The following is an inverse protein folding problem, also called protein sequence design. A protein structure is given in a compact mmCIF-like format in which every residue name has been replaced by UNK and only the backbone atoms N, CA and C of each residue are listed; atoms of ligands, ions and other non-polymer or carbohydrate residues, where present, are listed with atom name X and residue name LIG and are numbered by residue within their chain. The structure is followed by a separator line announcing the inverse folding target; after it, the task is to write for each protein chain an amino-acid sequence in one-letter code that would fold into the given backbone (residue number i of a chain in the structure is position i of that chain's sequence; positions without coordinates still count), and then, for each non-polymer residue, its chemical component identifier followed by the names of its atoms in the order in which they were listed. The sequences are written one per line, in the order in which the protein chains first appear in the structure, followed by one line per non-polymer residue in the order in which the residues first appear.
data_IF_139678347363
#
_entry.id   IF_139678347363
#
_cell.length_a   1.000
_cell.length_b   1.000
_cell.length_c   1.000
_cell.angle_alpha   90.00
_cell.angle_beta   90.00
_cell.angle_gamma   90.00
#
_symmetry.space_group_name_H-M   'P 1'
#
loop_
_entity.id
_entity.type
_entity.pdbx_description
1 polymer ?
#
# COMPACT_ATOMS: atom_id res chain seq x y z
N UNK A 1 26.43 -23.82 -25.09
CA UNK A 1 24.84 -24.38 -24.87
C UNK A 1 23.39 -23.56 -24.72
N UNK A 2 23.41 -22.16 -25.18
CA UNK A 2 22.14 -21.09 -24.83
C UNK A 2 21.46 -21.28 -26.14
N UNK A 3 21.55 -22.18 -27.55
CA UNK A 3 20.24 -22.05 -28.86
C UNK A 3 19.51 -22.73 -28.49
N UNK A 4 19.60 -24.10 -27.97
CA UNK A 4 18.72 -25.41 -28.14
C UNK A 4 17.17 -25.01 -26.83
N UNK A 5 16.87 -24.04 -26.23
CA UNK A 5 15.57 -23.95 -25.69
C UNK A 5 14.32 -23.37 -25.98
N UNK A 6 15.47 -22.00 -27.06
CA UNK A 6 14.57 -21.22 -27.74
C UNK A 6 13.55 -21.70 -28.84
N UNK A 7 14.10 -22.98 -29.39
CA UNK A 7 13.14 -23.72 -30.60
C UNK A 7 12.46 -24.55 -29.99
N UNK A 8 12.58 -25.19 -28.87
CA UNK A 8 11.10 -26.28 -28.45
C UNK A 8 10.36 -25.27 -27.52
N UNK A 9 10.46 -24.10 -27.22
CA UNK A 9 9.45 -23.39 -26.79
C UNK A 9 8.54 -23.05 -27.82
N UNK A 10 9.32 -22.41 -29.52
CA UNK A 10 8.69 -21.97 -30.72
C UNK A 10 7.76 -23.45 -30.94
N UNK A 11 8.28 -24.07 -31.13
CA UNK A 11 7.44 -25.56 -31.51
C UNK A 11 6.49 -26.00 -30.81
N UNK A 12 6.44 -25.65 -29.30
CA UNK A 12 5.26 -25.90 -28.68
C UNK A 12 4.38 -24.86 -28.25
N UNK A 13 4.70 -23.74 -28.65
CA UNK A 13 3.39 -22.69 -29.24
C UNK A 13 2.60 -22.58 -30.32
N UNK A 14 3.51 -23.00 -31.56
CA UNK A 14 2.62 -23.19 -32.78
C UNK A 14 2.26 -24.28 -32.84
N UNK A 15 2.24 -25.79 -32.14
CA UNK A 15 1.64 -26.89 -32.18
C UNK A 15 -0.08 -26.21 -31.23
N UNK A 16 0.03 -25.70 -30.17
CA UNK A 16 -0.96 -25.05 -29.23
C UNK A 16 -1.99 -24.19 -30.07
N UNK A 17 -1.64 -23.66 -30.62
CA UNK A 17 -1.90 -22.33 -31.71
C UNK A 17 -2.78 -23.27 -33.19
N UNK A 18 -1.92 -23.96 -33.70
CA UNK A 18 -2.94 -24.80 -34.77
C UNK A 18 -4.30 -25.97 -33.75
N UNK A 19 -3.61 -26.19 -33.07
CA UNK A 19 -4.90 -26.95 -32.46
C UNK A 19 -6.15 -25.67 -32.45
N UNK A 20 -5.93 -24.56 -31.87
CA UNK A 20 -7.54 -23.66 -31.49
C UNK A 20 -7.85 -23.34 -32.76
N UNK A 21 -6.87 -23.08 -33.89
CA UNK A 21 -7.98 -22.71 -35.04
C UNK A 21 -8.19 -23.92 -36.24
N UNK A 22 -8.31 -24.98 -35.53
CA UNK A 22 -8.75 -26.89 -36.32
C UNK A 22 -9.84 -26.37 -35.02
N UNK A 23 -10.23 -25.89 -34.22
CA UNK A 23 -11.54 -26.10 -33.48
C UNK A 23 -12.50 -24.70 -33.47
N UNK A 24 -11.95 -24.13 -34.16
CA UNK A 24 -12.77 -22.36 -34.78
C UNK A 24 -13.54 -22.91 -36.24
N UNK A 25 -13.37 -23.57 -36.93
CA UNK A 25 -13.98 -23.04 -38.16
C UNK A 25 -14.44 -24.14 -38.86
N UNK A 26 -14.81 -25.42 -37.77
CA UNK A 26 -15.95 -26.54 -37.74
C UNK A 26 -17.33 -25.98 -37.31
N UNK A 27 -17.72 -24.90 -37.06
CA UNK A 27 -18.96 -24.66 -36.13
C UNK A 27 -19.42 -23.12 -37.24
N UNK A 28 -19.14 -22.84 -38.15
CA UNK A 28 -20.05 -22.09 -38.88
C UNK A 28 -20.70 -22.78 -40.31
N UNK A 29 -21.37 -23.66 -40.42
CA UNK A 29 -22.13 -23.75 -41.11
C UNK A 29 -23.30 -25.14 -40.88
N UNK A 30 -24.77 -24.28 -41.05
CA UNK A 30 -26.11 -24.82 -40.61
C UNK A 30 -26.69 -24.55 -39.57
N UNK A 31 -27.67 -23.57 -39.03
CA UNK A 31 -28.63 -23.07 -38.39
C UNK A 31 -29.89 -22.06 -39.19
N UNK A 32 -29.97 -22.38 -40.27
CA UNK A 32 -31.51 -21.55 -40.69
C UNK A 32 -32.58 -23.15 -40.54
N UNK A 33 -33.09 -22.85 -39.19
CA UNK A 33 -33.79 -24.16 -38.86
C UNK A 33 -34.89 -23.69 -37.91
N UNK A 34 -35.87 -23.82 -37.60
CA UNK A 34 -37.26 -23.57 -37.05
C UNK A 34 -36.70 -23.30 -35.61
N UNK A 35 -36.92 -22.12 -34.82
CA UNK A 35 -36.35 -21.48 -33.49
C UNK A 35 -37.97 -22.78 -32.54
N UNK A 36 -37.33 -24.09 -32.73
CA UNK A 36 -38.60 -25.54 -31.56
C UNK A 36 -37.61 -25.38 -30.36
N UNK A 37 -38.34 -24.64 -29.76
CA UNK A 37 -38.03 -24.41 -28.13
C UNK A 37 -37.36 -26.22 -27.87
N UNK A 38 -36.29 -26.74 -27.96
CA UNK A 38 -35.82 -27.69 -27.37
C UNK A 38 -36.43 -27.89 -25.48
N UNK A 39 -36.96 -29.46 -25.18
CA UNK A 39 -38.01 -29.53 -24.16
C UNK A 39 -36.51 -29.09 -23.16
N UNK A 40 -37.38 -28.60 -22.22
CA UNK A 40 -36.49 -28.19 -20.84
C UNK A 40 -36.03 -29.15 -20.07
N UNK A 41 -34.64 -29.70 -19.67
CA UNK A 41 -34.16 -30.36 -19.22
C UNK A 41 -34.02 -30.61 -17.84
N UNK A 42 -34.68 -29.16 -17.51
CA UNK A 42 -34.30 -29.10 -16.26
C UNK A 42 -35.59 -27.83 -15.76
N UNK A 43 -35.84 -27.71 -14.67
CA UNK A 43 -37.22 -26.56 -14.84
C UNK A 43 -35.89 -25.21 -13.76
N UNK A 44 -35.65 -24.45 -14.26
CA UNK A 44 -34.45 -23.55 -13.63
C UNK A 44 -35.47 -23.05 -12.42
N UNK A 45 -36.38 -22.42 -12.14
CA UNK A 45 -36.92 -22.49 -10.68
C UNK A 45 -37.05 -23.35 -9.24
N UNK A 46 -36.30 -24.53 -9.73
CA UNK A 46 -35.90 -25.21 -8.97
C UNK A 46 -34.49 -25.47 -8.69
N UNK A 47 -33.54 -24.81 -9.31
CA UNK A 47 -32.15 -24.95 -8.93
C UNK A 47 -32.04 -23.60 -8.16
N UNK A 48 -31.48 -24.53 -6.90
CA UNK A 48 -30.93 -23.30 -5.69
C UNK A 48 -29.64 -22.82 -6.17
N UNK A 49 -29.74 -21.56 -6.13
CA UNK A 49 -28.57 -20.38 -6.72
C UNK A 49 -28.23 -19.28 -5.17
N UNK A 50 -27.13 -19.23 -5.17
CA UNK A 50 -26.50 -18.30 -4.26
C UNK A 50 -25.76 -17.38 -4.83
N UNK A 51 -25.45 -16.12 -4.05
CA UNK A 51 -23.96 -15.23 -4.13
C UNK A 51 -23.83 -14.94 -2.83
N UNK A 52 -22.52 -14.60 -2.18
CA UNK A 52 -22.06 -14.15 -0.96
C UNK A 52 -20.71 -13.45 -1.22
N UNK A 53 -20.54 -12.60 -0.13
CA UNK A 53 -19.59 -11.49 0.13
C UNK A 53 -18.70 -12.58 1.27
N UNK A 54 -17.61 -12.73 1.65
CA UNK A 54 -16.62 -13.06 2.86
C UNK A 54 -17.48 -12.55 3.71
N UNK A 55 -18.34 -13.68 4.64
CA UNK A 55 -18.66 -13.03 5.88
C UNK A 55 -17.72 -12.35 6.97
N UNK A 56 -16.53 -12.94 7.36
CA UNK A 56 -15.53 -12.34 7.77
C UNK A 56 -15.85 -10.82 7.71
N UNK A 57 -15.66 -10.14 6.65
CA UNK A 57 -15.28 -8.99 6.58
C UNK A 57 -17.20 -7.56 7.02
N UNK A 58 -18.34 -8.08 6.89
CA UNK A 58 -19.35 -7.71 7.13
C UNK A 58 -19.69 -7.03 6.02
N UNK A 59 -19.76 -7.68 4.84
CA UNK A 59 -20.34 -6.36 3.72
C UNK A 59 -19.44 -5.26 3.79
N UNK A 60 -18.18 -4.99 4.39
CA UNK A 60 -16.99 -3.93 3.72
C UNK A 60 -15.80 -4.64 2.83
N UNK A 61 -16.14 -3.50 1.37
CA UNK A 61 -15.07 -4.25 0.71
C UNK A 61 -13.60 -3.37 0.72
N UNK A 62 -12.66 -3.75 1.05
CA UNK A 62 -11.22 -2.83 1.21
C UNK A 62 -10.61 -2.80 -0.21
N UNK A 63 -10.63 -1.53 -0.89
CA UNK A 63 -10.10 -1.40 -2.29
C UNK A 63 -8.34 -1.99 -1.96
N UNK A 64 -7.71 -1.17 -0.83
CA UNK A 64 -6.37 -1.52 -0.40
C UNK A 64 -5.94 -3.05 -0.18
N UNK A 65 -7.18 -3.69 0.02
CA UNK A 65 -6.61 -5.39 0.30
C UNK A 65 -6.68 -5.52 -1.17
N UNK A 66 -7.77 -5.55 -2.04
CA UNK A 66 -7.50 -6.36 -3.35
C UNK A 66 -6.72 -5.81 -4.19
N UNK A 67 -5.92 -4.88 -4.07
CA UNK A 67 -4.69 -4.09 -5.19
C UNK A 67 -3.86 -4.13 -4.12
N UNK A 68 -3.49 -4.49 -3.13
CA UNK A 68 -2.27 -4.79 -1.97
C UNK A 68 -1.78 -6.45 -2.67
N UNK A 69 -2.96 -7.37 -2.52
CA UNK A 69 -2.51 -8.67 -2.88
C UNK A 69 -2.94 -9.04 -4.61
N UNK A 70 -3.29 -8.33 -5.56
CA UNK A 70 -3.77 -8.60 -6.59
C UNK A 70 -2.71 -9.00 -7.77
N UNK A 71 -0.68 -8.84 -7.07
CA UNK A 71 -0.05 -9.36 -7.92
C UNK A 71 0.67 -10.63 -6.93
N UNK A 72 0.10 -10.86 -6.34
CA UNK A 72 0.21 -12.50 -5.45
C UNK A 72 0.54 -13.61 -6.20
N UNK A 73 1.66 -14.10 -6.45
CA UNK A 73 2.14 -15.22 -7.89
C UNK A 73 1.52 -16.47 -6.59
N UNK A 74 1.62 -16.76 -4.89
CA UNK A 74 1.83 -17.36 -4.38
C UNK A 74 0.69 -17.77 -3.77
N UNK A 75 -0.26 -18.84 -4.26
CA UNK A 75 -1.67 -19.59 -3.54
C UNK A 75 -1.40 -19.60 -2.35
N UNK A 76 -0.36 -19.81 -1.77
CA UNK A 76 -0.08 -20.28 -0.35
C UNK A 76 -0.44 -19.08 0.86
N UNK A 77 -0.08 -17.84 0.12
CA UNK A 77 -0.62 -16.86 1.02
C UNK A 77 -1.56 -16.25 0.97
N UNK A 78 -2.67 -17.05 0.24
CA UNK A 78 -4.29 -16.50 -0.57
C UNK A 78 -4.71 -16.69 0.74
N UNK A 79 -5.19 -16.65 2.11
CA UNK A 79 -5.99 -16.12 2.83
C UNK A 79 -6.37 -14.71 2.52
N UNK A 80 -5.95 -14.08 1.84
CA UNK A 80 -6.29 -13.06 1.26
C UNK A 80 -6.34 -12.88 -0.32
N UNK A 81 -6.87 -14.60 -0.90
CA UNK A 81 -7.56 -14.74 -2.40
C UNK A 81 -8.81 -13.81 -2.43
N UNK A 82 -8.13 -12.52 -3.31
CA UNK A 82 -9.41 -12.03 -4.06
C UNK A 82 -10.60 -12.69 -4.65
N UNK A 83 -10.45 -13.67 -5.11
CA UNK A 83 -10.58 -14.77 -5.48
C UNK A 83 -12.07 -15.14 -4.09
N UNK A 84 -11.76 -15.48 -2.90
CA UNK A 84 -12.56 -15.85 -2.10
C UNK A 84 -13.21 -15.14 -1.13
N UNK A 85 -13.27 -13.51 -1.77
CA UNK A 85 -14.10 -12.41 -0.99
C UNK A 85 -15.39 -12.86 -1.72
N UNK A 86 -15.71 -13.02 -3.22
CA UNK A 86 -16.93 -13.61 -3.13
C UNK A 86 -17.08 -15.00 -3.85
N UNK A 87 -18.10 -15.90 -2.93
CA UNK A 87 -18.81 -17.24 -3.46
C UNK A 87 -20.39 -17.18 -4.46
N UNK A 88 -20.08 -18.48 -5.05
CA UNK A 88 -21.10 -18.62 -5.84
C UNK A 88 -21.53 -20.30 -5.43
N UNK A 89 -22.52 -20.41 -4.70
CA UNK A 89 -23.07 -21.94 -4.70
C UNK A 89 -24.40 -22.55 -5.69
N UNK A 90 -24.23 -23.02 -5.99
CA UNK A 90 -25.24 -23.95 -6.84
C UNK A 90 -25.37 -25.53 -6.65
N UNK A 91 -26.93 -26.08 -7.46
CA UNK A 91 -27.00 -27.00 -6.79
C UNK A 91 -27.41 -27.78 -8.34
N UNK A 92 -26.83 -28.55 -8.78
CA UNK A 92 -25.93 -29.36 -10.02
C UNK A 92 -28.48 -29.98 -10.75
N UNK A 93 -28.49 -29.11 -11.50
CA UNK A 93 -29.95 -29.96 -11.90
C UNK A 93 -30.07 -31.05 -12.72
N UNK A 94 -28.90 -31.36 -13.04
CA UNK A 94 -28.23 -32.55 -14.25
C UNK A 94 -27.06 -32.78 -14.19
N UNK A 95 -26.83 -34.05 -14.33
CA UNK A 95 -25.16 -34.18 -14.39
C UNK A 95 -24.68 -33.92 -15.86
N UNK A 96 -22.95 -33.02 -15.28
CA UNK A 96 -22.37 -32.47 -16.21
C UNK A 96 -23.46 -31.25 -16.71
N UNK A 97 -23.71 -30.45 -16.18
CA UNK A 97 -24.23 -29.19 -16.38
C UNK A 97 -23.07 -28.06 -16.46
N UNK A 98 -23.28 -27.46 -17.83
CA UNK A 98 -22.34 -26.11 -17.77
C UNK A 98 -22.95 -25.40 -17.27
N UNK A 99 -22.25 -25.02 -15.73
CA UNK A 99 -22.32 -23.35 -14.89
C UNK A 99 -21.61 -22.40 -15.97
N UNK A 100 -22.24 -21.08 -16.07
CA UNK A 100 -22.04 -20.27 -16.49
C UNK A 100 -22.43 -18.77 -15.31
N UNK A 101 -21.49 -18.14 -14.60
CA UNK A 101 -21.67 -17.23 -13.90
C UNK A 101 -21.07 -15.68 -15.00
N UNK A 102 -22.13 -15.00 -14.81
CA UNK A 102 -21.93 -13.86 -15.42
C UNK A 102 -22.16 -12.10 -14.01
N UNK A 103 -21.00 -11.47 -14.06
CA UNK A 103 -20.86 -10.43 -13.03
C UNK A 103 -20.77 -9.18 -13.88
N UNK A 104 -21.87 -8.40 -13.98
CA UNK A 104 -21.84 -7.39 -14.35
C UNK A 104 -21.26 -5.98 -14.15
N UNK A 105 -20.81 -5.28 -15.13
CA UNK A 105 -20.08 -4.29 -14.78
C UNK A 105 -20.64 -3.14 -13.97
N UNK A 106 -19.99 -3.01 -13.14
CA UNK A 106 -20.17 -2.13 -11.91
C UNK A 106 -19.24 -0.97 -11.90
N UNK A 107 -19.18 0.29 -11.14
CA UNK A 107 -17.89 0.94 -10.83
C UNK A 107 -17.02 0.33 -10.97
N UNK A 108 -16.76 -0.71 -9.58
CA UNK A 108 -15.85 -0.98 -9.23
C UNK A 108 -14.82 -2.33 -10.16
N UNK A 109 -16.21 -3.16 -11.10
CA UNK A 109 -15.42 -4.24 -11.67
C UNK A 109 -16.02 -3.95 -13.25
N UNK A 110 -15.21 -4.63 -13.96
CA UNK A 110 -15.61 -5.25 -15.50
C UNK A 110 -16.81 -6.17 -15.55
N UNK A 111 -17.46 -6.72 -16.21
CA UNK A 111 -17.52 -7.65 -16.73
C UNK A 111 -16.48 -8.69 -16.57
N UNK A 112 -17.08 -9.75 -15.81
CA UNK A 112 -16.74 -11.13 -15.15
C UNK A 112 -17.61 -12.40 -15.91
N UNK A 113 -17.01 -13.46 -16.20
CA UNK A 113 -17.47 -14.63 -17.34
C UNK A 113 -16.64 -15.35 -16.28
N UNK A 114 -17.33 -16.56 -15.61
CA UNK A 114 -16.90 -17.63 -15.02
C UNK A 114 -17.44 -18.65 -15.22
N UNK A 115 -16.95 -20.06 -15.56
CA UNK A 115 -17.64 -21.40 -16.00
C UNK A 115 -16.87 -22.59 -15.63
N UNK A 116 -17.95 -23.36 -15.66
CA UNK A 116 -17.36 -24.55 -14.61
C UNK A 116 -18.29 -25.83 -15.32
N UNK A 117 -18.26 -27.36 -15.11
CA UNK A 117 -18.47 -27.98 -15.51
C UNK A 117 -19.35 -28.60 -13.99
N UNK A 118 -20.40 -28.73 -13.64
CA UNK A 118 -20.98 -29.70 -12.63
C UNK A 118 -21.60 -31.12 -12.80
N UNK A 119 -20.33 -32.01 -12.42
CA UNK A 119 -20.33 -33.25 -12.97
C UNK A 119 -21.50 -34.33 -12.37
N UNK A 120 -21.70 -34.03 -11.12
CA UNK A 120 -22.69 -34.91 -10.38
C UNK A 120 -24.33 -34.05 -10.17
N UNK A 121 -25.22 -34.71 -10.42
CA UNK A 121 -26.90 -34.46 -10.28
C UNK A 121 -26.99 -34.40 -9.15
N UNK A 122 -27.57 -33.16 -8.38
CA UNK A 122 -28.24 -32.76 -7.08
C UNK A 122 -27.36 -32.29 -6.14
N UNK A 123 -25.77 -32.09 -6.40
CA UNK A 123 -24.98 -31.99 -5.84
C UNK A 123 -24.67 -30.65 -5.48
N UNK A 124 -24.18 -29.71 -4.56
CA UNK A 124 -24.00 -28.53 -4.44
C UNK A 124 -22.81 -28.26 -4.50
N UNK A 125 -22.16 -27.25 -5.10
CA UNK A 125 -20.92 -26.58 -5.43
C UNK A 125 -20.91 -25.50 -4.87
N UNK A 126 -19.68 -25.42 -5.06
CA UNK A 126 -19.47 -23.90 -4.24
C UNK A 126 -18.16 -23.88 -5.18
N UNK A 127 -17.89 -22.09 -5.38
CA UNK A 127 -17.27 -21.60 -6.24
C UNK A 127 -16.86 -20.51 -5.80
N UNK A 128 -15.20 -19.86 -6.01
CA UNK A 128 -15.01 -18.54 -6.12
C UNK A 128 -14.24 -17.64 -7.44
N UNK A 129 -15.37 -16.75 -7.99
CA UNK A 129 -15.53 -16.56 -9.32
C UNK A 129 -13.98 -14.84 -9.02
N UNK A 130 -12.71 -14.83 -10.02
CA UNK A 130 -12.39 -14.15 -9.52
C UNK A 130 -12.61 -12.88 -10.52
N UNK A 131 -12.72 -11.84 -10.12
CA UNK A 131 -13.80 -10.29 -10.68
C UNK A 131 -12.63 -9.95 -11.19
N UNK A 132 -13.01 -9.35 -12.32
CA UNK A 132 -12.02 -8.33 -13.04
C UNK A 132 -12.38 -6.98 -12.74
N UNK A 133 -11.09 -6.35 -11.47
CA UNK A 133 -11.25 -5.35 -10.93
C UNK A 133 -10.88 -4.09 -11.63
N UNK A 134 -11.37 -2.95 -11.96
CA UNK A 134 -11.32 -1.55 -11.84
C UNK A 134 -10.46 -1.22 -11.03
N UNK A 135 -8.70 -1.06 -11.09
CA UNK A 135 -7.80 -1.36 -10.69
C UNK A 135 -7.49 0.22 -10.78
N UNK A 136 -7.64 0.93 -11.21
CA UNK A 136 -7.45 2.61 -11.57
C UNK A 136 -8.75 3.18 -10.59
N UNK A 137 -10.27 2.79 -10.49
CA UNK A 137 -11.29 3.35 -10.01
C UNK A 137 -10.51 2.95 -8.45
N UNK A 138 -10.79 1.85 -8.56
CA UNK A 138 -10.21 1.18 -6.77
C UNK A 138 -9.15 2.05 -6.44
N UNK A 139 -8.34 2.64 -7.13
CA UNK A 139 -7.09 3.52 -6.70
C UNK A 139 -7.47 5.09 -6.07
N UNK A 140 -8.62 5.31 -7.19
CA UNK A 140 -9.18 6.44 -7.29
C UNK A 140 -10.34 6.85 -6.18
N UNK A 141 -10.83 5.11 -5.59
CA UNK A 141 -11.47 5.73 -4.66
C UNK A 141 -11.00 6.15 -3.29
N UNK A 142 -11.60 7.59 -2.82
CA UNK A 142 -10.67 8.06 -1.65
C UNK A 142 -11.95 8.29 -0.54
N UNK A 143 -12.98 8.44 -0.72
CA UNK A 143 -14.55 8.44 -0.07
C UNK A 143 -15.15 6.79 -0.18
N UNK A 144 -15.77 6.72 1.00
CA UNK A 144 -16.41 5.22 1.50
C UNK A 144 -17.65 5.40 0.17
N UNK A 145 -18.30 4.12 0.01
CA UNK A 145 -19.66 4.23 -0.73
C UNK A 145 -20.27 2.48 -0.77
N UNK A 146 -21.61 3.21 -1.37
CA UNK A 146 -22.21 1.47 -2.05
C UNK A 146 -22.04 1.04 -3.35
N UNK A 147 -21.32 -0.35 -3.27
CA UNK A 147 -22.04 -1.04 -5.00
C UNK A 147 -22.62 -2.00 -4.81
N UNK A 148 -23.66 -2.28 -5.63
CA UNK A 148 -24.11 -3.60 -5.86
C UNK A 148 -23.27 -4.44 -6.83
N UNK A 149 -23.30 -5.48 -7.03
CA UNK A 149 -22.72 -6.77 -7.99
C UNK A 149 -23.99 -7.65 -8.35
N UNK A 150 -24.29 -7.61 -9.49
CA UNK A 150 -25.09 -8.39 -10.12
C UNK A 150 -24.80 -9.92 -10.56
N UNK A 151 -25.12 -11.24 -9.83
CA UNK A 151 -24.22 -12.11 -10.13
C UNK A 151 -25.51 -12.94 -11.02
N UNK A 152 -25.34 -13.44 -12.48
CA UNK A 152 -26.40 -13.95 -13.00
C UNK A 152 -26.09 -15.39 -13.40
N UNK A 153 -26.36 -16.37 -12.83
CA UNK A 153 -26.56 -17.45 -12.79
C UNK A 153 -27.13 -17.90 -14.41
N UNK A 154 -26.34 -19.23 -14.88
CA UNK A 154 -27.19 -20.12 -16.61
C UNK A 154 -26.51 -21.43 -16.28
N UNK A 155 -27.14 -22.26 -16.86
CA UNK A 155 -27.16 -23.78 -16.64
C UNK A 155 -27.15 -24.21 -18.21
N UNK A 156 -26.34 -24.28 -18.85
CA UNK A 156 -26.61 -25.32 -20.10
C UNK A 156 -27.05 -24.09 -20.96
N UNK A 157 -26.84 -22.48 -20.89
CA UNK A 157 -27.21 -21.15 -21.39
C UNK A 157 -28.46 -20.86 -21.05
N UNK A 158 -29.31 -21.81 -20.17
CA UNK A 158 -30.33 -21.32 -19.76
C UNK A 158 -30.65 -19.83 -18.49
N UNK A 159 -31.09 -19.15 -18.05
CA UNK A 159 -30.81 -18.24 -16.98
C UNK A 159 -31.62 -19.19 -15.89
N UNK A 160 -31.15 -19.01 -14.86
CA UNK A 160 -31.47 -19.82 -14.06
C UNK A 160 -31.96 -18.53 -12.50
N UNK A 161 -30.92 -17.64 -12.44
CA UNK A 161 -31.33 -17.05 -11.51
C UNK A 161 -30.93 -15.94 -11.02
N UNK A 162 -30.87 -14.62 -10.88
CA UNK A 162 -30.01 -13.40 -10.30
C UNK A 162 -30.01 -12.83 -9.45
N UNK A 163 -28.95 -12.95 -8.40
CA UNK A 163 -28.58 -12.30 -7.32
C UNK A 163 -27.76 -10.66 -7.13
N UNK A 164 -28.39 -9.92 -6.53
CA UNK A 164 -27.62 -8.60 -6.22
C UNK A 164 -26.74 -8.85 -4.94
N UNK A 165 -25.46 -8.58 -5.07
CA UNK A 165 -25.00 -8.43 -3.65
C UNK A 165 -24.39 -6.82 -3.18
N UNK A 166 -25.27 -6.84 -2.41
CA UNK A 166 -24.69 -5.05 -1.82
C UNK A 166 -23.39 -4.83 -0.98
N UNK A 167 -22.35 -3.95 -1.64
CA UNK A 167 -21.44 -4.15 -0.72
C UNK A 167 -21.00 -2.50 -0.38
N UNK A 168 -20.36 -2.24 0.70
CA UNK A 168 -19.87 -1.26 1.12
C UNK A 168 -18.57 -0.83 0.79
N UNK A 169 -17.82 -0.03 0.01
CA UNK A 169 -16.55 -0.26 0.01
C UNK A 169 -16.32 1.16 0.45
N UNK A 170 -14.71 0.87 1.32
CA UNK A 170 -14.08 1.75 1.81
C UNK A 170 -13.44 2.86 0.62
N UNK A 171 -12.76 3.61 1.43
CA UNK A 171 -11.35 4.75 0.80
C UNK A 171 -10.39 3.49 0.82
N UNK A 172 -9.62 3.84 -0.61
CA UNK A 172 -8.51 3.20 -1.07
C UNK A 172 -7.38 3.58 0.35
N UNK A 173 -7.77 4.39 0.80
CA UNK A 173 -6.64 4.96 1.95
C UNK A 173 -6.92 4.08 3.62
N UNK A 174 -8.11 3.31 3.64
CA UNK A 174 -8.46 2.56 4.44
C UNK A 174 -7.59 1.57 4.74
N UNK A 175 -6.27 0.98 5.29
CA UNK A 175 -5.59 0.18 5.45
C UNK A 175 -6.55 -1.14 6.42
N UNK A 176 -6.73 -1.84 5.98
CA UNK A 176 -6.99 -3.06 7.34
C UNK A 176 -6.11 -3.64 7.79
N UNK A 177 -5.86 -3.57 9.06
CA UNK A 177 -5.30 -4.09 10.28
C UNK A 177 -6.07 -5.11 10.40
N UNK A 178 -7.03 -5.68 10.79
CA UNK A 178 -7.27 -6.58 11.31
C UNK A 178 -8.70 -6.89 11.73
N UNK A 179 -9.06 -8.00 11.29
CA UNK A 179 -10.22 -8.14 11.66
C UNK A 179 -11.32 -9.34 12.64
N UNK A 180 -11.85 -9.29 13.96
CA UNK A 180 -11.91 -10.15 14.11
C UNK A 180 -13.34 -10.94 14.36
N UNK A 181 -13.02 -12.71 13.54
CA UNK A 181 -14.21 -13.05 13.60
C UNK A 181 -15.64 -13.48 14.72
N UNK A 182 -16.39 -14.23 13.84
CA UNK A 182 -17.45 -14.21 14.58
C UNK A 182 -17.35 -15.42 16.50
N UNK A 183 -16.03 -16.09 16.09
CA UNK A 183 -15.59 -16.63 17.21
C UNK A 183 -14.53 -15.69 18.25
N UNK A 184 -14.27 -14.86 17.84
CA UNK A 184 -13.95 -14.14 18.48
C UNK A 184 -11.73 -14.00 18.24
N UNK A 185 -11.73 -14.85 17.16
CA UNK A 185 -10.24 -14.88 16.47
C UNK A 185 -9.58 -13.75 16.10
N UNK A 186 -8.54 -13.05 16.21
CA UNK A 186 -8.19 -11.81 15.31
C UNK A 186 -7.43 -12.55 14.04
N UNK A 187 -7.68 -12.02 12.86
CA UNK A 187 -7.14 -12.13 12.06
C UNK A 187 -6.20 -10.48 11.73
N UNK A 188 -4.86 -10.79 10.85
CA UNK A 188 -3.77 -10.01 10.82
C UNK A 188 -3.81 -9.60 9.90
N UNK A 189 -3.59 -8.34 9.07
CA UNK A 189 -3.82 -7.59 8.21
C UNK A 189 -2.91 -6.77 8.09
N UNK A 190 -2.15 -6.45 9.19
CA UNK A 190 -0.63 -4.94 9.03
C UNK A 190 0.06 -5.77 8.50
N UNK A 191 0.52 -6.60 7.99
CA UNK A 191 1.60 -6.50 6.55
C UNK A 191 1.28 -5.88 5.33
N UNK A 192 -0.50 -5.11 5.07
CA UNK A 192 -0.56 -4.38 4.17
C UNK A 192 -0.24 -3.21 4.26
N UNK A 193 0.26 -2.76 5.36
CA UNK A 193 0.98 -1.54 5.69
C UNK A 193 2.16 -1.21 4.51
N UNK A 194 2.70 -2.42 4.00
CA UNK A 194 3.57 -2.59 2.70
C UNK A 194 3.09 -2.48 1.47
N UNK A 195 1.80 -2.25 1.03
CA UNK A 195 1.08 -1.91 -0.05
C UNK A 195 1.27 -0.29 -0.33
N UNK A 196 1.57 0.60 0.90
CA UNK A 196 1.59 1.97 0.76
C UNK A 196 3.08 2.67 0.36
N UNK A 197 3.66 1.78 0.93
CA UNK A 197 5.30 1.81 0.40
C UNK A 197 5.34 1.94 -1.11
N UNK A 198 5.34 2.77 -1.40
CA UNK A 198 5.74 3.04 -3.11
C UNK A 198 6.78 3.12 -3.75
N UNK A 199 8.43 2.63 -3.41
CA UNK A 199 9.22 2.74 -3.83
C UNK A 199 9.21 2.99 -5.46
N UNK A 200 8.67 2.64 -6.35
CA UNK A 200 8.57 3.19 -7.86
C UNK A 200 7.79 4.46 -8.32
N UNK A 201 7.61 5.32 -7.29
CA UNK A 201 6.06 6.30 -7.20
C UNK A 201 7.49 7.52 -8.21
N UNK A 202 6.43 8.20 -9.00
CA UNK A 202 7.34 9.17 -10.35
C UNK A 202 8.24 9.86 -9.51
N UNK A 203 7.46 10.45 -8.70
CA UNK A 203 8.18 11.90 -7.68
C UNK A 203 9.18 11.51 -7.25
N UNK A 204 9.69 10.05 -6.82
CA UNK A 204 10.82 10.22 -5.91
C UNK A 204 12.26 10.47 -6.70
N UNK A 205 12.38 10.24 -8.03
CA UNK A 205 13.57 10.78 -9.23
C UNK A 205 13.90 12.10 -9.19
N UNK A 206 12.18 12.72 -8.94
CA UNK A 206 12.97 14.48 -8.76
C UNK A 206 13.28 14.51 -7.14
N UNK A 207 12.48 14.08 -6.11
CA UNK A 207 13.08 13.77 -4.96
C UNK A 207 14.52 13.96 -4.61
N UNK A 208 14.99 12.49 -5.09
CA UNK A 208 16.28 12.37 -5.38
C UNK A 208 17.42 13.19 -6.18
N UNK A 209 16.82 13.95 -7.27
CA UNK A 209 17.45 14.89 -7.83
C UNK A 209 17.54 16.07 -6.87
N UNK A 210 17.02 15.98 -6.32
CA UNK A 210 16.31 17.64 -4.68
C UNK A 210 17.49 17.39 -3.85
N UNK A 211 17.42 16.16 -3.31
CA UNK A 211 18.43 15.46 -2.46
C UNK A 211 19.90 16.23 -2.82
N UNK A 212 19.91 15.65 -4.33
CA UNK A 212 21.91 15.98 -4.73
C UNK A 212 21.84 17.51 -4.99
N UNK A 213 20.55 18.09 -5.09
CA UNK A 213 21.02 19.53 -5.21
C UNK A 213 21.36 20.45 -4.19
N UNK A 214 20.68 19.88 -2.80
CA UNK A 214 20.71 20.61 -1.53
C UNK A 214 22.16 20.62 -0.69
N UNK A 215 23.02 19.18 -1.90
CA UNK A 215 24.41 19.22 -1.73
C UNK A 215 24.84 18.86 0.08
N UNK A 216 23.50 17.89 0.98
CA UNK A 216 24.09 17.47 2.26
C UNK A 216 25.17 16.18 2.06
N UNK A 217 24.39 15.27 0.52
CA UNK A 217 25.13 14.38 0.15
C UNK A 217 26.13 14.49 -1.00
N UNK A 218 27.28 14.07 -1.51
CA UNK A 218 27.58 13.94 -2.65
C UNK A 218 27.24 13.19 -3.58
N UNK A 219 26.63 11.93 -3.28
CA UNK A 219 26.25 10.79 -4.13
C UNK A 219 24.61 9.89 -2.91
N UNK A 220 24.38 9.29 -3.81
CA UNK A 220 23.36 8.37 -3.34
C UNK A 220 23.51 6.94 -3.35
N UNK A 221 24.20 5.80 -2.63
CA UNK A 221 25.11 4.76 -2.89
C UNK A 221 24.46 3.42 -1.90
N UNK A 222 23.29 3.87 -2.07
CA UNK A 222 22.52 2.85 -0.86
C UNK A 222 23.99 1.80 0.33
N UNK A 223 24.05 0.69 -0.20
CA UNK A 223 25.08 0.07 0.57
C UNK A 223 26.55 -0.35 0.40
N UNK A 224 26.72 0.72 -0.65
CA UNK A 224 27.95 0.39 -1.57
C UNK A 224 29.09 0.80 -0.59
N UNK A 225 29.08 2.17 0.50
CA UNK A 225 29.79 2.09 1.28
C UNK A 225 30.12 2.00 2.86
N UNK A 226 30.58 2.44 3.72
CA UNK A 226 30.41 2.30 4.97
C UNK A 226 28.79 2.31 5.86
N UNK A 227 28.50 2.26 7.04
CA UNK A 227 27.57 2.67 8.15
C UNK A 227 27.34 4.55 7.85
N UNK A 228 28.56 5.07 7.77
CA UNK A 228 28.20 6.50 8.26
C UNK A 228 27.48 7.20 6.62
N UNK A 229 27.94 6.37 5.66
CA UNK A 229 27.19 6.71 4.33
C UNK A 229 25.73 6.71 4.57
N UNK A 230 25.25 5.45 4.94
CA UNK A 230 24.04 4.93 5.03
C UNK A 230 23.19 5.80 5.79
N UNK A 231 23.68 6.74 7.05
CA UNK A 231 23.28 7.40 7.91
C UNK A 231 22.91 8.20 7.27
N UNK A 232 23.87 9.16 6.61
CA UNK A 232 23.88 10.40 5.58
C UNK A 232 23.19 10.67 4.56
N UNK A 233 22.80 9.32 3.65
CA UNK A 233 21.81 9.33 3.39
C UNK A 233 20.22 9.46 3.41
N UNK A 234 20.23 8.57 4.86
CA UNK A 234 18.83 8.77 5.70
C UNK A 234 18.82 10.53 5.99
N UNK A 235 19.90 10.85 6.62
CA UNK A 235 19.59 12.04 7.10
C UNK A 235 19.09 13.36 5.47
N UNK A 236 19.93 12.98 4.89
CA UNK A 236 19.58 13.87 3.78
C UNK A 236 18.45 13.44 3.39
N UNK A 237 17.35 12.39 3.53
CA UNK A 237 16.10 12.25 2.99
C UNK A 237 14.96 13.19 4.20
N UNK A 238 15.75 12.66 5.42
CA UNK A 238 14.99 13.65 6.53
C UNK A 238 15.14 15.05 6.25
N UNK A 239 16.43 15.86 6.30
CA UNK A 239 16.25 16.68 5.48
C UNK A 239 15.64 17.81 4.61
N UNK A 240 15.66 16.76 3.14
CA UNK A 240 14.81 16.99 2.38
C UNK A 240 13.06 17.31 2.73
N UNK A 241 12.59 16.40 3.47
CA UNK A 241 11.14 16.52 4.15
C UNK A 241 10.93 17.58 4.88
N UNK A 242 11.85 18.34 5.89
CA UNK A 242 12.01 19.21 6.31
C UNK A 242 11.79 20.13 5.66
N UNK A 243 12.90 20.59 4.62
CA UNK A 243 13.18 21.54 3.61
C UNK A 243 11.61 21.73 2.54
N UNK A 244 10.74 20.24 2.47
CA UNK A 244 9.66 20.61 1.70
C UNK A 244 8.43 21.14 2.66
N UNK A 245 8.73 21.48 3.95
CA UNK A 245 7.82 21.39 4.73
C UNK A 245 6.79 20.37 5.08
N UNK A 246 7.33 19.33 5.24
CA UNK A 246 6.48 17.82 5.29
C UNK A 246 6.07 17.58 7.21
N UNK A 247 5.01 17.99 7.28
CA UNK A 247 4.95 17.92 8.95
C UNK A 247 4.11 17.04 9.38
N UNK A 248 3.77 16.51 10.70
CA UNK A 248 3.63 15.77 11.30
C UNK A 248 1.85 16.27 11.71
N UNK A 249 1.21 15.44 11.28
CA UNK A 249 -0.69 16.16 11.42
C UNK A 249 -1.29 14.75 12.11
N UNK A 250 -1.72 14.49 13.32
CA UNK A 250 -2.44 13.71 13.70
C UNK A 250 -3.96 13.70 13.37
N UNK A 251 -4.63 14.58 12.57
CA UNK A 251 -6.07 14.94 11.49
C UNK A 251 -5.82 13.75 10.65
N UNK A 252 -6.12 12.38 11.06
CA UNK A 252 -6.98 11.49 10.16
C UNK A 252 -7.74 10.73 11.00
N UNK A 253 -8.77 10.86 11.26
CA UNK A 253 -9.46 10.47 11.94
C UNK A 253 -10.33 8.78 11.30
N UNK A 254 -10.22 7.81 11.31
CA UNK A 254 -10.35 6.74 10.79
C UNK A 254 -12.16 6.64 11.35
N UNK A 255 -13.05 6.28 10.41
CA UNK A 255 -14.53 5.69 10.96
C UNK A 255 -14.17 4.48 10.94
N UNK A 256 -14.49 3.77 11.80
CA UNK A 256 -14.10 2.51 12.58
C UNK A 256 -15.38 1.89 11.48
N UNK A 257 -15.25 1.02 10.63
CA UNK A 257 -16.54 0.39 9.54
C UNK A 257 -17.65 -0.65 10.32
N UNK A 258 -16.73 -1.01 11.34
CA UNK A 258 -17.71 -2.38 12.41
C UNK A 258 -16.76 -1.79 13.49
N UNK A 259 -17.49 -2.72 14.40
CA UNK A 259 -17.02 -3.10 15.87
C UNK A 259 -16.22 -4.48 15.86
N UNK A 260 -16.28 -5.07 14.64
CA UNK A 260 -14.81 -6.04 14.34
C UNK A 260 -13.61 -5.85 13.83
N UNK A 261 -13.84 -4.58 12.95
CA UNK A 261 -12.47 -4.29 12.15
C UNK A 261 -11.55 -3.06 12.38
N UNK A 262 -10.45 -3.06 13.05
CA UNK A 262 -9.26 -2.09 13.29
C UNK A 262 -8.71 -1.79 11.83
N UNK A 263 -9.02 -0.60 11.47
CA UNK A 263 -8.77 0.62 10.06
C UNK A 263 -7.57 1.50 10.39
N UNK A 264 -6.58 1.37 9.50
CA UNK A 264 -6.18 3.03 9.67
C UNK A 264 -6.01 3.61 8.26
N UNK A 265 -6.04 4.89 8.12
CA UNK A 265 -6.40 5.74 7.69
C UNK A 265 -4.94 5.84 7.15
N UNK A 266 -4.52 5.96 5.51
CA UNK A 266 -2.95 5.80 5.17
C UNK A 266 -3.01 7.00 3.91
N UNK A 267 -2.43 8.10 4.44
CA UNK A 267 -2.09 8.87 3.01
C UNK A 267 -1.32 8.06 2.03
N UNK A 268 -1.45 8.03 0.35
CA UNK A 268 -0.66 7.75 -0.12
C UNK A 268 0.61 8.26 -0.60
N UNK A 269 1.78 8.43 -1.32
CA UNK A 269 2.69 8.43 -1.74
C UNK A 269 2.87 10.46 -2.05
N UNK A 270 1.88 10.40 -3.42
CA UNK A 270 1.58 11.91 -3.62
C UNK A 270 0.53 12.87 -2.58
N UNK A 271 0.16 12.32 -1.73
CA UNK A 271 -1.01 13.10 -0.73
C UNK A 271 -0.27 13.70 0.14
N UNK A 272 0.58 12.71 0.27
CA UNK A 272 1.90 13.61 1.50
C UNK A 272 2.82 14.61 1.02
N UNK A 273 3.09 14.20 -0.10
CA UNK A 273 4.01 14.93 -1.23
C UNK A 273 3.22 16.63 -1.26
N UNK A 274 1.99 16.26 -1.40
CA UNK A 274 1.29 17.55 -2.09
C UNK A 274 0.53 18.10 -1.19
N UNK A 275 -0.19 18.08 0.04
CA UNK A 275 -0.43 18.35 1.02
C UNK A 275 1.00 18.68 2.26
N UNK A 276 1.86 17.72 2.29
CA UNK A 276 2.83 18.33 3.19
C UNK A 276 2.18 18.23 4.32
N UNK A 277 1.56 17.27 4.81
CA UNK A 277 0.95 16.71 5.80
C UNK A 277 1.50 15.01 5.92
N UNK A 278 1.83 14.53 7.51
CA UNK A 278 1.62 13.03 7.58
C UNK A 278 1.76 12.95 9.08
N UNK A 279 0.65 11.84 9.05
CA UNK A 279 0.97 11.31 10.75
C UNK A 279 1.67 10.43 10.75
N UNK A 280 2.01 9.44 12.07
CA UNK A 280 3.23 8.72 11.94
C UNK A 280 3.30 8.15 10.64
N UNK A 281 2.28 7.21 10.59
CA UNK A 281 2.22 5.91 9.36
C UNK A 281 2.19 6.56 8.13
N UNK A 282 1.79 7.80 7.83
CA UNK A 282 2.19 8.61 6.49
C UNK A 282 3.63 8.42 6.44
N UNK A 283 4.17 9.42 7.53
CA UNK A 283 5.33 9.68 7.46
C UNK A 283 6.60 8.05 7.56
N UNK A 284 6.30 7.52 8.20
CA UNK A 284 6.76 6.24 7.84
C UNK A 284 7.36 5.43 6.26
N UNK A 285 5.82 5.71 6.07
CA UNK A 285 5.61 4.68 4.83
C UNK A 285 6.22 6.11 3.59
N UNK A 286 5.99 6.81 3.29
CA UNK A 286 6.73 7.90 2.39
C UNK A 286 8.22 7.91 2.79
N UNK A 287 8.76 8.40 3.94
CA UNK A 287 9.92 7.92 3.80
C UNK A 287 10.66 6.24 3.83
N UNK A 288 10.31 5.46 4.11
CA UNK A 288 10.74 4.33 3.57
C UNK A 288 9.85 3.61 1.76
N UNK A 289 9.66 4.58 1.41
CA UNK A 289 9.42 4.92 -0.58
C UNK A 289 10.63 4.80 -0.69
N UNK A 290 11.20 6.33 -0.62
CA UNK A 290 12.47 7.02 -0.71
C UNK A 290 13.71 6.31 -0.60
N UNK A 291 14.01 5.59 0.64
CA UNK A 291 14.66 4.51 1.31
C UNK A 291 14.94 3.37 0.66
N UNK A 292 13.73 2.89 0.17
CA UNK A 292 13.72 1.62 -0.76
C UNK A 292 14.41 1.84 -2.16
N UNK A 293 13.75 2.86 -2.46
CA UNK A 293 14.28 3.07 -3.85
C UNK A 293 15.71 3.56 -3.94
N UNK A 294 16.36 3.58 -2.79
CA UNK A 294 18.08 3.82 -3.52
C UNK A 294 18.34 2.54 -2.55
N UNK A 295 18.12 1.73 -2.43
CA UNK A 295 18.46 -0.20 -2.38
C UNK A 295 18.33 -0.25 -0.59
N UNK A 296 17.94 0.49 0.27
CA UNK A 296 18.12 0.62 1.70
C UNK A 296 17.01 -0.53 2.32
N UNK A 297 16.90 -0.60 3.35
CA UNK A 297 15.69 -1.55 3.96
C UNK A 297 15.10 -1.52 5.34
N UNK A 298 14.40 -0.35 4.99
CA UNK A 298 13.57 -0.23 5.79
C UNK A 298 12.54 -0.86 6.72
N UNK A 299 12.35 -0.45 7.79
CA UNK A 299 11.42 -1.51 8.88
C UNK A 299 10.08 -0.41 9.46
N UNK A 300 8.95 -0.59 9.20
CA UNK A 300 7.49 0.04 10.19
C UNK A 300 7.18 -0.65 11.53
N UNK A 301 8.35 -0.20 12.37
CA UNK A 301 7.66 -0.54 13.78
C UNK A 301 6.13 -0.03 14.14
N UNK A 302 5.27 -1.34 14.61
CA UNK A 302 3.69 -0.41 14.62
C UNK A 302 4.01 -1.35 16.65
N UNK A 303 3.25 -0.34 16.93
CA UNK A 303 2.89 -0.39 18.73
C UNK A 303 1.64 0.34 18.71
N UNK A 304 0.86 0.35 19.81
CA UNK A 304 -0.39 0.63 20.43
C UNK A 304 -0.17 2.29 20.06
N UNK A 305 -1.27 2.81 19.35
CA UNK A 305 -1.32 4.02 19.01
C UNK A 305 -0.21 4.80 18.43
N UNK A 306 0.71 4.13 17.69
CA UNK A 306 2.21 4.91 17.35
C UNK A 306 2.75 3.99 16.02
N UNK A 307 3.68 4.67 14.97
CA UNK A 307 4.25 4.57 14.48
C UNK A 307 5.70 4.90 13.91
N UNK A 308 6.63 4.22 14.28
CA UNK A 308 7.71 4.51 13.79
C UNK A 308 8.60 3.79 12.78
N UNK A 309 10.16 4.64 11.95
CA UNK A 309 10.58 4.00 10.85
C UNK A 309 12.11 3.58 11.63
N UNK A 310 12.01 2.50 10.93
CA UNK A 310 13.64 1.83 11.64
C UNK A 310 14.14 1.45 10.17
N UNK A 311 15.70 1.69 9.90
CA UNK A 311 16.70 0.92 9.00
C UNK A 311 18.27 0.17 9.52
N UNK A 312 18.30 -0.61 8.79
CA UNK A 312 19.43 -1.55 9.22
C UNK A 312 20.92 -0.48 8.18
N UNK A 313 21.71 -0.03 8.65
CA UNK A 313 22.96 0.36 8.23
C UNK A 313 23.87 -0.31 7.39
N UNK A 314 23.99 -1.52 7.57
CA UNK A 314 24.15 -2.63 6.63
C UNK A 314 23.39 -3.76 5.34
N UNK A 315 24.15 -4.06 4.81
CA UNK A 315 23.11 -4.82 4.17
C UNK A 315 23.10 -6.24 5.09
N UNK A 316 23.96 -6.53 5.57
CA UNK A 316 24.16 -7.79 6.22
C UNK A 316 22.68 -7.67 7.89
N UNK A 317 22.16 -6.44 7.89
CA UNK A 317 21.27 -6.42 9.14
C UNK A 317 21.53 -6.41 10.68
N UNK A 318 22.64 -6.44 10.33
CA UNK A 318 23.25 -6.33 11.79
C UNK A 318 23.00 -5.02 13.09
N UNK A 319 23.03 -4.42 12.19
CA UNK A 319 22.71 -3.16 13.00
C UNK A 319 21.83 -2.18 12.30
N UNK A 320 20.51 -1.60 13.39
CA UNK A 320 19.07 -1.51 13.16
C UNK A 320 19.55 0.06 13.45
N UNK A 321 18.95 1.16 13.08
CA UNK A 321 18.52 2.36 13.70
C UNK A 321 17.03 2.59 13.65
N UNK A 322 16.72 3.42 14.66
CA UNK A 322 15.28 3.92 14.89
C UNK A 322 15.29 5.46 14.21
N UNK A 323 14.12 6.17 13.52
CA UNK A 323 13.54 7.48 13.36
C UNK A 323 12.08 7.38 13.37
N UNK A 324 12.37 8.39 14.50
CA UNK A 324 10.95 9.50 15.02
C UNK A 324 10.37 9.88 13.91
N UNK A 325 9.49 10.41 13.42
CA UNK A 325 8.89 10.55 12.46
C UNK A 325 8.02 11.95 12.75
N UNK A 326 7.71 11.74 14.03
CA UNK A 326 6.47 12.82 14.85
C UNK A 326 7.59 14.36 14.90
N UNK A 327 8.59 14.11 15.25
CA UNK A 327 9.78 14.93 15.37
C UNK A 327 9.72 16.23 14.14
N UNK A 328 9.10 15.83 12.61
CA UNK A 328 9.05 16.58 11.64
C UNK A 328 8.01 17.71 12.14
N UNK A 329 7.37 17.79 13.07
CA UNK A 329 6.41 18.56 13.55
C UNK A 329 7.17 19.57 14.36
N UNK A 330 8.48 19.66 15.04
CA UNK A 330 9.08 20.61 15.30
C UNK A 330 9.83 21.44 14.91
N UNK A 331 9.77 21.24 13.56
CA UNK A 331 10.43 22.19 12.33
C UNK A 331 9.24 23.02 11.50
N UNK A 332 9.62 24.17 10.80
CA UNK A 332 8.99 24.51 10.05
C UNK A 332 9.94 25.14 9.03
N UNK A 333 10.74 25.01 7.94
CA UNK A 333 11.76 25.33 7.44
C UNK A 333 11.27 25.91 6.21
N UNK A 334 10.35 25.94 5.57
CA UNK A 334 9.69 26.83 4.48
C UNK A 334 8.65 28.46 5.05
N UNK A 335 8.46 28.41 6.42
CA UNK A 335 8.41 29.66 7.56
C UNK A 335 9.66 30.60 7.86
N UNK A 336 10.97 29.45 8.34
CA UNK A 336 11.61 29.59 8.45
C UNK A 336 12.17 30.78 7.59
N UNK A 337 12.48 30.25 6.19
CA UNK A 337 12.76 30.78 4.90
C UNK A 337 12.09 32.26 4.19
N UNK A 338 10.57 31.75 4.50
CA UNK A 338 10.40 33.64 4.56
C UNK A 338 10.61 34.02 5.44
N UNK A 339 11.18 33.87 6.98
CA UNK A 339 11.10 34.64 7.62
C UNK A 339 12.51 35.57 7.19
N UNK A 340 13.75 34.71 7.11
CA UNK A 340 14.93 35.16 6.73
C UNK A 340 14.73 36.22 5.36
N UNK A 341 14.04 35.72 4.23
CA UNK A 341 13.53 36.65 2.94
C UNK A 341 13.56 37.88 3.84
N UNK A 342 12.25 37.89 4.37
CA UNK A 342 11.53 39.06 4.55
C UNK A 342 12.60 40.25 5.30
N UNK A 343 12.79 39.66 6.29
CA UNK A 343 14.62 40.56 6.80
C UNK A 343 15.56 40.43 6.22
N UNK A 344 16.04 39.87 5.16
CA UNK A 344 17.18 40.51 4.40
C UNK A 344 16.40 41.74 3.37
N UNK A 345 15.25 41.27 2.83
CA UNK A 345 14.60 42.22 2.24
C UNK A 345 14.37 43.81 2.21
N UNK A 346 14.37 43.65 4.16
CA UNK A 346 14.18 44.74 4.98
C UNK A 346 15.61 45.58 5.11
N UNK A 347 16.67 44.16 5.53
CA UNK A 347 17.90 45.22 6.17
C UNK A 347 18.98 44.37 5.57
N UNK A 348 18.98 44.42 4.32
CA UNK A 348 20.35 43.59 3.48
C UNK A 348 21.54 43.64 4.29
N UNK A 349 21.47 44.22 5.72
CA UNK A 349 23.09 44.17 6.48
C UNK A 349 22.65 43.15 7.58
N UNK A 350 21.64 42.81 7.90
CA UNK A 350 21.61 42.27 9.02
C UNK A 350 22.43 40.63 8.82
N UNK A 351 22.90 40.07 10.11
CA UNK A 351 23.72 39.14 10.45
C UNK A 351 23.12 38.18 11.50
N UNK A 352 23.32 36.63 11.39
CA UNK A 352 23.35 36.01 12.27
C UNK A 352 21.95 35.83 12.66
N UNK A 353 21.50 35.72 14.25
CA UNK A 353 20.44 35.65 14.70
C UNK A 353 19.17 36.81 14.25
N UNK A 354 19.80 37.65 13.85
CA UNK A 354 18.81 39.14 13.51
C UNK A 354 18.52 39.02 11.98
N UNK A 355 18.70 37.70 11.18
CA UNK A 355 18.58 37.27 9.77
C UNK A 355 16.71 36.41 9.72
N UNK A 356 16.44 36.15 11.02
CA UNK A 356 15.10 35.89 11.16
C UNK A 356 14.55 36.46 12.69
N UNK A 357 13.06 36.34 12.49
CA UNK A 357 11.91 36.75 13.54
C UNK A 357 13.12 36.51 14.99
N UNK A 358 12.64 37.45 16.01
CA UNK A 358 13.13 36.68 17.80
C UNK A 358 11.92 35.34 17.87
N UNK A 359 11.06 35.04 17.22
CA UNK A 359 10.31 33.76 17.40
C UNK A 359 10.74 32.76 16.88
N UNK A 360 11.38 32.76 15.41
CA UNK A 360 11.58 31.69 15.28
C UNK A 360 13.43 31.43 15.71
N UNK A 361 14.04 32.66 16.22
CA UNK A 361 15.32 32.37 16.91
C UNK A 361 14.94 31.80 18.05
N UNK A 362 13.91 31.82 18.48
CA UNK A 362 13.68 31.28 19.92
C UNK A 362 13.60 30.00 19.21
N UNK A 363 12.61 29.69 18.36
CA UNK A 363 12.05 28.38 18.41
C UNK A 363 13.34 27.13 17.98
N UNK A 364 14.22 27.94 17.23
CA UNK A 364 15.22 26.90 16.99
C UNK A 364 16.27 26.99 17.42
N UNK A 365 16.66 28.20 17.71
CA UNK A 365 18.09 27.88 19.03
C UNK A 365 18.00 26.76 20.03
N UNK A 366 17.30 26.79 20.33
CA UNK A 366 17.31 25.62 21.78
C UNK A 366 17.57 24.28 21.22
N UNK A 367 17.71 23.77 19.31
CA UNK A 367 17.84 22.95 18.64
C UNK A 367 19.66 22.90 18.64
N UNK A 368 20.03 24.12 19.01
CA UNK A 368 21.52 24.39 18.66
C UNK A 368 22.92 24.10 20.33
N UNK A 369 23.39 23.39 19.98
CA UNK A 369 24.65 23.77 21.17
C UNK A 369 25.30 24.64 21.01
N UNK A 370 25.31 25.28 22.35
CA UNK A 370 26.36 26.01 23.00
C UNK A 370 27.12 26.75 21.98
N UNK A 371 28.38 25.92 21.25
CA UNK A 371 29.18 26.98 20.60
C UNK A 371 28.61 26.55 18.77
N UNK A 372 27.56 26.36 18.64
CA UNK A 372 26.63 26.42 17.39
C UNK A 372 25.85 27.85 17.13
N UNK A 373 25.34 28.09 18.63
CA UNK A 373 24.54 29.44 18.99
C UNK A 373 25.46 30.45 18.99
N UNK A 374 26.61 30.11 19.32
CA UNK A 374 27.55 31.31 19.50
C UNK A 374 27.86 31.83 18.14
N UNK A 375 28.18 30.75 17.03
CA UNK A 375 28.54 31.07 16.04
C UNK A 375 27.44 31.56 15.14
N UNK A 376 26.38 31.32 15.32
CA UNK A 376 25.18 31.98 15.03
C UNK A 376 25.25 33.34 15.18
N UNK A 377 25.13 33.65 16.66
CA UNK A 377 24.92 34.97 17.12
C UNK A 377 26.07 35.91 16.73
N UNK A 378 26.84 35.43 16.50
CA UNK A 378 28.06 36.30 16.23
C UNK A 378 28.24 36.47 14.83
N UNK A 379 27.05 35.76 13.80
CA UNK A 379 26.92 36.08 12.63
C UNK A 379 28.41 35.18 11.56
N UNK A 380 28.98 34.15 12.01
CA UNK A 380 30.05 33.40 11.65
C UNK A 380 29.64 32.29 10.68
N UNK A 381 27.99 31.93 11.05
CA UNK A 381 27.49 30.95 10.61
C UNK A 381 26.50 31.67 9.71
N UNK A 382 27.09 30.97 8.52
CA UNK A 382 25.30 31.19 7.20
C UNK A 382 24.25 30.54 7.50
N UNK A 383 23.24 31.58 6.83
CA UNK A 383 21.49 31.00 7.04
C UNK A 383 21.63 29.22 6.39
N UNK A 384 22.20 28.68 5.49
CA UNK A 384 21.69 27.45 4.79
C UNK A 384 22.91 26.51 5.40
N UNK A 385 23.85 27.00 6.38
CA UNK A 385 24.41 26.01 7.44
C UNK A 385 23.27 25.80 8.59
N UNK A 386 23.15 27.11 9.25
CA UNK A 386 22.12 27.18 10.50
C UNK A 386 20.79 25.90 10.21
N UNK A 387 20.24 26.10 9.09
CA UNK A 387 19.18 25.21 8.77
C UNK A 387 19.41 23.79 8.95
N UNK A 388 20.90 23.68 8.28
CA UNK A 388 21.21 22.00 8.11
C UNK A 388 21.56 21.93 9.22
N UNK A 389 22.51 22.37 10.36
CA UNK A 389 22.72 22.33 11.86
C UNK A 389 21.58 21.92 12.25
N UNK A 390 20.15 22.57 12.84
CA UNK A 390 19.16 22.26 13.11
C UNK A 390 18.49 21.06 12.76
N UNK A 391 18.39 20.60 11.37
CA UNK A 391 17.99 19.87 10.80
C UNK A 391 18.72 18.52 11.65
N UNK A 392 20.18 18.36 11.41
CA UNK A 392 20.94 17.82 12.00
C UNK A 392 20.59 17.34 13.35
N UNK A 393 20.69 18.43 14.28
CA UNK A 393 20.26 18.07 15.82
C UNK A 393 19.19 17.61 15.84
N UNK A 394 17.63 17.68 15.02
CA UNK A 394 16.56 17.28 15.32
C UNK A 394 16.80 15.79 14.90
N UNK A 395 17.69 15.30 13.50
CA UNK A 395 17.96 13.93 13.31
C UNK A 395 18.32 13.24 14.26
N UNK A 396 19.54 13.44 15.11
CA UNK A 396 19.93 12.69 16.14
C UNK A 396 18.69 12.91 17.04
N UNK A 397 17.86 13.81 17.94
CA UNK A 397 16.81 13.52 18.77
C UNK A 397 15.82 12.84 18.32
N UNK A 398 15.44 12.46 16.69
CA UNK A 398 14.25 11.48 16.15
C UNK A 398 15.08 10.01 16.09
N UNK A 399 16.79 10.53 16.25
CA UNK A 399 17.33 8.22 15.97
C UNK A 399 17.42 8.18 17.40
N UNK A 400 17.41 9.15 19.05
CA UNK A 400 17.24 8.56 20.22
C UNK A 400 15.86 8.20 20.63
N UNK A 401 15.12 9.00 20.09
CA UNK A 401 13.48 9.12 21.01
C UNK A 401 12.97 8.07 21.00
N UNK A 402 12.67 6.83 20.00
CA UNK A 402 12.63 5.32 20.50
C UNK A 402 13.39 4.40 21.06
N UNK A 403 14.43 4.74 20.80
CA UNK A 403 15.74 3.75 21.17
C UNK A 403 15.39 3.12 22.68
N UNK A 404 15.19 4.04 23.65
CA UNK A 404 14.56 3.05 25.08
C UNK A 404 13.44 2.17 25.00
N UNK A 405 12.37 2.63 23.85
CA UNK A 405 10.82 2.28 24.26
C UNK A 405 11.13 1.24 23.12
N UNK A 406 11.93 0.61 22.16
CA UNK A 406 11.79 -0.21 21.19
C UNK A 406 13.18 -1.10 22.34
N UNK A 407 13.95 -0.62 22.94
CA UNK A 407 14.69 -1.76 23.70
C UNK A 407 13.69 -2.41 25.09
N UNK A 408 12.82 -1.51 25.33
CA UNK A 408 11.98 -1.95 26.73
C UNK A 408 10.82 -2.82 26.45
N UNK A 409 10.08 -2.79 24.63
CA UNK A 409 9.78 -3.73 23.93
C UNK A 409 10.25 -4.46 23.29
N UNK A 410 11.66 -4.82 23.21
CA UNK A 410 12.15 -5.71 22.28
C UNK A 410 11.58 -7.33 22.33
N UNK A 411 11.01 -7.70 23.56
CA UNK A 411 10.42 -8.85 23.29
C UNK A 411 9.17 -9.35 22.49
N UNK A 412 8.36 -7.79 23.01
CA UNK A 412 7.01 -7.72 22.38
C UNK A 412 7.13 -8.06 20.65
N UNK A 413 8.12 -7.18 20.15
CA UNK A 413 8.32 -7.04 19.35
C UNK A 413 8.84 -8.26 18.55
N UNK A 414 9.45 -8.88 18.98
CA UNK A 414 10.13 -10.34 18.84
C UNK A 414 9.00 -11.91 18.71
N UNK A 415 7.89 -11.79 19.24
CA UNK A 415 6.61 -12.06 19.44
C UNK A 415 5.89 -12.32 18.59
N UNK A 416 5.85 -13.46 17.67
CA UNK A 416 5.02 -13.47 16.07
C UNK A 416 3.49 -13.30 16.40
N UNK A 417 2.94 -13.79 18.14
CA UNK A 417 1.87 -14.06 18.53
C UNK A 417 0.96 -12.63 19.21
N UNK A 418 2.06 -11.71 19.17
CA UNK A 418 1.66 -10.27 20.19
C UNK A 418 1.10 -9.46 18.05
N UNK A 419 -0.32 -9.42 19.12
CA UNK A 419 -1.33 -8.77 18.26
C UNK A 419 -1.17 -7.26 18.58
N UNK A 420 -0.03 -6.14 19.50
CA UNK A 420 -0.01 -4.63 19.39
C UNK A 420 1.21 -4.64 18.76
N UNK A 421 2.54 -5.25 19.07
CA UNK A 421 3.75 -5.04 18.93
C UNK A 421 4.09 -5.65 17.19
N UNK A 422 4.50 -4.64 16.50
CA UNK A 422 4.93 -5.72 15.28
C UNK A 422 6.32 -4.91 14.38
N UNK A 423 7.05 -5.56 13.64
CA UNK A 423 8.37 -5.46 12.72
C UNK A 423 7.50 -5.64 11.15
N UNK A 424 7.51 -4.32 10.74
CA UNK A 424 7.37 -4.75 8.79
C UNK A 424 8.92 -4.16 8.33
N UNK A 425 8.63 -5.81 8.16
CA UNK A 425 10.22 -5.74 7.15
C UNK A 425 9.74 -5.26 5.83
N UNK A 426 9.69 -4.08 4.93
CA UNK A 426 9.46 -4.01 3.84
C UNK A 426 9.68 -5.21 2.48
N UNK A 427 11.12 -4.93 3.01
CA UNK A 427 11.83 -6.29 1.59
C UNK A 427 11.39 -7.83 1.87
N UNK A 428 10.80 -8.32 3.26
CA UNK A 428 10.47 -9.41 3.57
C UNK A 428 8.96 -9.31 3.05
N UNK A 429 8.01 -8.07 3.41
CA UNK A 429 7.07 -8.11 2.83
C UNK A 429 6.48 -7.91 1.29
N UNK A 430 7.74 -7.52 0.89
CA UNK A 430 7.20 -7.26 -0.46
C UNK A 430 7.37 -8.80 -1.47
N UNK A 431 7.84 -9.77 -0.91
CA UNK A 431 7.35 -11.23 -1.83
C UNK A 431 5.91 -11.61 -1.55
N UNK A 432 5.37 -10.98 -0.92
CA UNK A 432 3.71 -11.38 0.07
C UNK A 432 2.80 -10.28 -0.42
N UNK A 433 3.11 -8.94 -1.14
CA UNK A 433 2.54 -7.49 -1.05
C UNK A 433 3.32 -6.38 -2.55
N UNK A 434 2.21 -6.08 -2.96
CA UNK A 434 2.87 -5.21 -4.24
C UNK A 434 2.56 -3.97 -4.08
N UNK A 435 2.98 -2.70 -4.14
CA UNK A 435 3.08 -1.23 -4.12
C UNK A 435 1.66 -1.23 -4.62
N UNK A 436 0.33 -0.39 -3.94
CA UNK A 436 -0.85 0.15 -4.24
C UNK A 436 -0.18 1.31 -5.36
N UNK A 437 -0.65 1.11 -6.35
CA UNK A 437 -0.46 1.80 -7.91
C UNK A 437 -1.55 2.61 -9.06
#
# INVERSE_FOLDING_TARGET
MCKSINELTRLRINEFMERILVFSFSFLLLFSGCHQARPKIFDPAQVAFSASYAPLFENQFYPSLVMGVASLSDPAYALADTAALFSVSVTAPVSNAVLRITIDSSKLNYVTIFQEVLPVKDMRYTFYPTIKWKFDQLYRTRQQGVADLTFTCYINDEEVDVKNLRINYRSANDCLLSVRDSSGHNHDYRWLFAAYVNEEHPFIDSILSDIMHQGVISKISGYQNDAKSVVAQVEAIWYYALERGIRYSSISCTSTPTTRSNVQHIRFFDEVYNSRQANCVDACVFLASIMRKIGLKPIIFVEPCHAYLGYYTDRGRKNLRLLETTITAWADFPALTRDHHAIMEANPEAHGKDRISAAMNTKYGKYLTADEKKKWEEGTMDFGTFKRTVAHNLFLKATEYDGDNYKNNKKLFADPENNQYQQLDIEQLRKIVQPIN
#
